data_IF_959355523986
#
_entry.id   IF_959355523986
#
_cell.length_a   1.000
_cell.length_b   1.000
_cell.length_c   1.000
_cell.angle_alpha   90.00
_cell.angle_beta   90.00
_cell.angle_gamma   90.00
#
_symmetry.space_group_name_H-M   'P 1'
#
loop_
_entity.id
_entity.type
_entity.pdbx_description
1 polymer ?
#
# COMPACT_ATOMS: atom_id res chain seq x y z
N UNK A 1 -42.71 -16.37 -26.71
CA UNK A 1 -41.12 -16.68 -26.30
C UNK A 1 -40.66 -15.49 -25.40
N UNK A 2 -41.30 -14.59 -25.39
CA UNK A 2 -40.64 -13.21 -24.35
C UNK A 2 -40.43 -13.72 -22.87
N UNK A 3 -41.14 -14.51 -22.61
CA UNK A 3 -42.02 -14.89 -20.97
C UNK A 3 -40.75 -15.75 -20.47
N UNK A 4 -40.15 -16.98 -21.55
CA UNK A 4 -39.47 -17.55 -21.41
C UNK A 4 -38.19 -16.95 -20.97
N UNK A 5 -37.81 -16.20 -21.94
CA UNK A 5 -36.56 -15.19 -22.29
C UNK A 5 -36.42 -14.57 -20.73
N UNK A 6 -37.71 -13.46 -20.30
CA UNK A 6 -37.69 -13.23 -18.99
C UNK A 6 -37.29 -14.07 -17.94
N UNK A 7 -38.18 -15.13 -17.52
CA UNK A 7 -37.40 -16.23 -16.81
C UNK A 7 -36.04 -16.61 -17.05
N UNK A 8 -35.11 -16.79 -17.72
CA UNK A 8 -34.43 -17.41 -18.19
C UNK A 8 -32.90 -16.73 -17.59
N UNK A 9 -33.27 -14.92 -18.20
CA UNK A 9 -32.73 -13.76 -17.49
C UNK A 9 -32.40 -13.45 -15.88
N UNK A 10 -33.93 -14.21 -15.27
CA UNK A 10 -34.10 -14.33 -13.56
C UNK A 10 -33.20 -15.15 -13.42
N UNK A 11 -33.26 -16.31 -13.83
CA UNK A 11 -32.75 -17.89 -13.24
C UNK A 11 -30.95 -17.17 -13.79
N UNK A 12 -30.73 -16.58 -14.58
CA UNK A 12 -28.90 -15.95 -14.85
C UNK A 12 -28.64 -14.98 -13.66
N UNK A 13 -29.39 -14.32 -13.36
CA UNK A 13 -29.22 -13.16 -12.32
C UNK A 13 -29.26 -13.54 -10.71
N UNK A 14 -29.92 -14.74 -10.83
CA UNK A 14 -29.79 -15.53 -9.44
C UNK A 14 -28.14 -16.06 -9.25
N UNK A 15 -28.16 -16.57 -10.42
CA UNK A 15 -26.71 -17.71 -10.50
C UNK A 15 -25.72 -16.36 -10.16
N UNK A 16 -25.83 -15.37 -10.59
CA UNK A 16 -24.48 -14.35 -10.71
C UNK A 16 -24.59 -13.96 -9.31
N UNK A 17 -25.58 -13.57 -8.84
CA UNK A 17 -25.86 -13.32 -7.74
C UNK A 17 -25.07 -13.81 -6.38
N UNK A 18 -25.92 -15.18 -6.48
CA UNK A 18 -25.26 -16.13 -5.65
C UNK A 18 -23.93 -16.52 -5.76
N UNK A 19 -23.36 -16.50 -6.47
CA UNK A 19 -21.67 -16.88 -7.15
C UNK A 19 -21.05 -15.84 -6.45
N UNK A 20 -21.65 -13.93 -6.91
CA UNK A 20 -21.08 -13.38 -6.36
C UNK A 20 -21.06 -13.20 -4.86
N UNK A 21 -22.16 -12.79 -3.60
CA UNK A 21 -22.08 -13.14 -2.56
C UNK A 21 -21.99 -14.41 -1.90
N UNK A 22 -21.50 -15.50 -2.48
CA UNK A 22 -21.38 -16.76 -1.64
C UNK A 22 -22.61 -17.49 -1.15
N UNK A 23 -23.80 -16.83 -1.57
CA UNK A 23 -25.52 -17.23 -0.68
C UNK A 23 -26.10 -18.26 -1.90
N UNK A 24 -25.64 -19.62 -1.67
CA UNK A 24 -26.15 -20.59 -2.20
C UNK A 24 -28.01 -20.55 -2.03
N UNK A 25 -28.08 -19.70 -1.09
CA UNK A 25 -29.82 -19.52 0.01
C UNK A 25 -30.62 -18.43 -0.96
N UNK A 26 -29.58 -17.74 -2.03
CA UNK A 26 -30.01 -16.33 -2.48
C UNK A 26 -31.55 -16.61 -3.69
N UNK A 27 -32.66 -16.26 -3.44
CA UNK A 27 -33.35 -15.78 -4.66
C UNK A 27 -34.04 -14.54 -5.04
N UNK A 28 -34.12 -14.24 -6.39
CA UNK A 28 -34.31 -12.98 -6.90
C UNK A 28 -35.77 -12.73 -6.46
N UNK A 29 -36.27 -11.30 -5.63
CA UNK A 29 -37.12 -10.84 -5.88
C UNK A 29 -38.31 -10.63 -6.99
N UNK A 30 -38.69 -11.57 -7.45
CA UNK A 30 -39.55 -11.49 -8.57
C UNK A 30 -40.75 -10.59 -8.39
N UNK A 31 -41.11 -10.23 -7.48
CA UNK A 31 -42.57 -9.37 -7.22
C UNK A 31 -42.24 -7.99 -7.48
N UNK A 32 -41.07 -7.33 -7.46
CA UNK A 32 -40.83 -6.07 -7.92
C UNK A 32 -40.93 -6.02 -9.78
N UNK A 33 -40.97 -7.40 -10.39
CA UNK A 33 -40.80 -7.18 -11.78
C UNK A 33 -42.31 -6.95 -12.05
N UNK A 34 -42.58 -5.92 -13.13
CA UNK A 34 -43.96 -6.04 -13.69
C UNK A 34 -43.78 -6.28 -15.56
N UNK A 35 -44.45 -7.25 -16.36
CA UNK A 35 -43.78 -7.69 -17.31
C UNK A 35 -45.26 -7.57 -18.11
N UNK A 36 -45.22 -6.80 -18.89
CA UNK A 36 -46.22 -6.40 -20.05
C UNK A 36 -45.92 -7.21 -21.35
N UNK A 37 -46.76 -7.71 -22.46
CA UNK A 37 -46.43 -8.03 -23.67
C UNK A 37 -46.89 -7.13 -24.26
N UNK A 38 -45.92 -6.58 -25.14
CA UNK A 38 -46.15 -5.69 -26.18
C UNK A 38 -45.85 -6.08 -27.62
N UNK A 39 -46.18 -5.01 -28.41
CA UNK A 39 -45.35 -4.66 -29.74
C UNK A 39 -44.74 -3.53 -30.11
N UNK A 40 -43.14 -3.97 -30.14
CA UNK A 40 -42.29 -2.83 -29.77
C UNK A 40 -41.58 -2.75 -31.36
N UNK A 41 -40.65 -1.89 -31.34
CA UNK A 41 -40.19 -1.20 -32.62
C UNK A 41 -38.84 -2.79 -32.63
N UNK A 42 -38.21 -2.65 -33.69
CA UNK A 42 -37.22 -3.75 -33.55
C UNK A 42 -35.93 -2.82 -32.82
N UNK A 43 -35.76 -1.70 -33.14
CA UNK A 43 -34.52 -1.35 -32.63
C UNK A 43 -34.94 -0.39 -31.37
N UNK A 44 -35.73 -0.61 -30.35
CA UNK A 44 -36.35 -0.80 -28.92
C UNK A 44 -36.19 -2.25 -28.38
N UNK A 45 -35.44 -3.45 -29.18
CA UNK A 45 -35.08 -4.51 -28.41
C UNK A 45 -33.54 -4.14 -28.25
N UNK A 46 -32.96 -4.30 -26.31
CA UNK A 46 -31.86 -4.90 -26.33
C UNK A 46 -31.36 -6.52 -26.42
N UNK A 47 -30.19 -6.18 -26.06
CA UNK A 47 -29.93 -7.34 -26.49
C UNK A 47 -29.81 -8.40 -25.21
N UNK A 48 -29.58 -9.55 -24.94
CA UNK A 48 -30.11 -10.22 -24.20
C UNK A 48 -29.38 -10.27 -22.66
N UNK A 49 -27.79 -9.88 -23.22
CA UNK A 49 -26.84 -8.85 -22.13
C UNK A 49 -27.20 -7.97 -21.63
N UNK A 50 -27.37 -6.74 -22.31
CA UNK A 50 -28.00 -5.63 -22.09
C UNK A 50 -28.72 -5.59 -21.30
N UNK A 51 -29.92 -6.69 -21.38
CA UNK A 51 -31.04 -6.75 -20.13
C UNK A 51 -31.13 -7.14 -19.48
N UNK A 52 -29.74 -8.08 -19.44
CA UNK A 52 -29.09 -8.74 -17.79
C UNK A 52 -28.59 -8.38 -17.22
N UNK A 53 -27.97 -7.03 -17.88
CA UNK A 53 -27.23 -6.01 -16.58
C UNK A 53 -27.97 -5.11 -16.28
N UNK A 54 -28.74 -4.43 -17.14
CA UNK A 54 -29.91 -3.71 -16.82
C UNK A 54 -31.16 -3.94 -15.57
N UNK A 55 -31.22 -5.38 -15.54
CA UNK A 55 -32.18 -5.80 -14.66
C UNK A 55 -31.65 -6.15 -13.30
N UNK A 56 -29.97 -6.51 -13.46
CA UNK A 56 -29.01 -6.62 -12.00
C UNK A 56 -28.95 -5.58 -11.44
N UNK A 57 -28.59 -4.36 -12.02
CA UNK A 57 -28.58 -2.93 -11.53
C UNK A 57 -29.69 -2.64 -10.80
N UNK A 58 -30.99 -2.77 -11.55
CA UNK A 58 -32.51 -2.67 -11.19
C UNK A 58 -32.41 -3.72 -9.68
N UNK A 59 -32.11 -4.30 -9.71
CA UNK A 59 -32.13 -5.41 -8.63
C UNK A 59 -31.77 -5.22 -7.12
N UNK A 60 -30.35 -4.11 -7.49
CA UNK A 60 -29.73 -3.38 -6.22
C UNK A 60 -28.88 -4.41 -5.88
N UNK A 61 -28.26 -5.87 -5.81
CA UNK A 61 -27.69 -6.21 -4.86
C UNK A 61 -26.64 -6.75 -5.61
N UNK A 62 -26.29 -6.46 -7.23
CA UNK A 62 -25.44 -7.05 -7.41
C UNK A 62 -25.09 -6.52 -8.26
N UNK A 63 -23.93 -5.46 -8.73
CA UNK A 63 -23.75 -4.43 -10.17
C UNK A 63 -22.21 -5.05 -10.68
N UNK A 64 -22.14 -4.88 -12.23
CA UNK A 64 -21.06 -4.64 -13.08
C UNK A 64 -20.07 -3.41 -12.36
N UNK A 65 -18.83 -3.53 -11.90
CA UNK A 65 -17.97 -2.55 -12.09
C UNK A 65 -16.19 -3.05 -12.24
N UNK A 66 -15.56 -2.14 -12.16
CA UNK A 66 -14.37 -2.15 -12.04
C UNK A 66 -14.04 -2.11 -10.56
N UNK A 67 -13.22 -3.44 -10.13
CA UNK A 67 -12.84 -3.89 -8.13
C UNK A 67 -11.26 -4.25 -8.34
N UNK A 68 -10.99 -2.95 -7.55
CA UNK A 68 -9.78 -2.51 -6.63
C UNK A 68 -9.32 -3.64 -5.97
N UNK A 69 -8.69 -4.83 -6.31
CA UNK A 69 -7.99 -5.34 -5.24
C UNK A 69 -6.64 -5.05 -4.60
N UNK A 70 -6.40 -5.07 -3.45
CA UNK A 70 -5.16 -5.15 -2.99
C UNK A 70 -4.92 -6.51 -1.95
N UNK A 71 -3.58 -6.56 -2.30
CA UNK A 71 -3.27 -8.05 -2.12
C UNK A 71 -3.92 -9.48 -1.80
N UNK A 72 -4.89 -9.51 -2.59
CA UNK A 72 -6.03 -10.46 -3.47
C UNK A 72 -7.38 -10.26 -2.71
N UNK A 73 -7.44 -9.03 -1.58
CA UNK A 73 -8.91 -8.45 -1.24
C UNK A 73 -9.28 -7.55 -1.99
N UNK A 74 -10.39 -8.06 -2.13
CA UNK A 74 -11.50 -6.66 -2.72
C UNK A 74 -11.92 -5.56 -2.09
N UNK A 75 -11.23 -3.83 -2.11
CA UNK A 75 -10.80 -2.92 -1.16
C UNK A 75 -12.48 -1.96 -1.14
N UNK A 76 -12.33 -1.88 -3.06
CA UNK A 76 -13.42 -1.20 -3.65
C UNK A 76 -14.29 -0.95 -5.07
N UNK A 77 -14.92 -0.56 -5.50
CA UNK A 77 -14.79 -0.41 -6.64
C UNK A 77 -15.82 0.40 -7.07
N UNK A 78 -16.11 0.74 -8.24
CA UNK A 78 -16.25 1.86 -9.19
C UNK A 78 -16.86 1.23 -10.40
N UNK A 79 -17.92 2.11 -11.06
CA UNK A 79 -18.51 1.88 -12.48
C UNK A 79 -18.00 2.30 -13.43
N UNK A 80 -16.94 3.51 -13.25
CA UNK A 80 -16.45 3.90 -14.17
C UNK A 80 -14.95 3.67 -14.98
N UNK A 81 -14.89 2.72 -15.95
CA UNK A 81 -13.45 1.97 -16.26
C UNK A 81 -12.31 3.13 -16.51
N UNK A 82 -11.34 2.91 -15.77
CA UNK A 82 -10.01 3.52 -15.72
C UNK A 82 -9.82 4.67 -14.77
N UNK A 83 -10.84 4.61 -14.05
CA UNK A 83 -10.98 5.58 -12.97
C UNK A 83 -10.03 5.42 -11.27
N UNK A 84 -10.14 3.60 -11.52
CA UNK A 84 -9.19 3.73 -9.91
C UNK A 84 -7.47 3.67 -10.71
N UNK A 85 -6.87 3.07 -11.95
CA UNK A 85 -5.47 3.24 -12.30
C UNK A 85 -5.70 4.81 -12.26
N UNK A 86 -6.24 5.47 -12.77
CA UNK A 86 -6.08 7.13 -12.86
C UNK A 86 -5.65 7.78 -10.94
N UNK A 87 -6.67 7.18 -10.07
CA UNK A 87 -6.21 7.49 -8.80
C UNK A 87 -4.76 6.75 -8.08
N UNK A 88 -4.33 5.60 -8.81
CA UNK A 88 -3.67 5.10 -8.51
C UNK A 88 -2.49 6.17 -8.77
N UNK A 89 -1.91 6.01 -10.01
CA UNK A 89 -1.34 6.79 -10.57
C UNK A 89 -0.90 8.38 -9.95
N UNK A 90 -2.52 9.10 -9.44
CA UNK A 90 -2.06 10.06 -8.80
C UNK A 90 -1.93 9.90 -7.63
N UNK A 91 -1.80 9.24 -6.68
CA UNK A 91 -1.64 8.75 -5.65
C UNK A 91 0.51 8.71 -5.43
N UNK A 92 0.97 8.23 -6.29
CA UNK A 92 2.62 8.04 -6.67
C UNK A 92 2.64 9.61 -6.67
N UNK A 93 2.05 10.52 -8.10
CA UNK A 93 3.09 11.63 -8.15
C UNK A 93 3.05 12.61 -7.01
N UNK A 94 2.78 12.37 -5.70
CA UNK A 94 2.63 13.32 -4.80
C UNK A 94 4.66 12.88 -4.00
N UNK A 95 5.23 11.67 -4.78
CA UNK A 95 6.44 11.08 -4.39
C UNK A 95 7.46 11.18 -5.65
N UNK A 96 7.09 11.70 -6.85
CA UNK A 96 7.56 11.65 -8.43
C UNK A 96 8.44 12.75 -8.09
N UNK A 97 10.02 12.27 -8.55
CA UNK A 97 10.67 13.98 -8.36
C UNK A 97 11.60 13.94 -9.67
N UNK A 98 12.28 14.66 -10.51
CA UNK A 98 13.17 14.24 -11.34
C UNK A 98 14.43 13.29 -11.30
N UNK A 99 14.57 13.26 -10.30
CA UNK A 99 15.62 12.30 -9.72
C UNK A 99 14.97 10.74 -9.95
N UNK A 100 13.52 10.64 -9.33
CA UNK A 100 12.83 9.51 -9.58
C UNK A 100 13.13 8.04 -10.97
N UNK A 101 13.49 7.03 -10.52
CA UNK A 101 14.26 6.18 -11.61
C UNK A 101 12.92 5.13 -11.49
N UNK A 102 12.23 5.06 -10.44
CA UNK A 102 11.23 4.25 -9.79
C UNK A 102 9.92 4.13 -8.89
N UNK A 103 8.98 4.27 -9.24
CA UNK A 103 7.85 4.30 -8.38
C UNK A 103 6.72 3.35 -8.21
N UNK A 104 6.84 2.58 -7.15
CA UNK A 104 5.40 1.62 -7.36
C UNK A 104 4.68 1.30 -6.26
N UNK A 105 3.79 0.58 -5.68
CA UNK A 105 3.41 -0.17 -4.29
C UNK A 105 3.72 -1.32 -3.92
N UNK A 106 4.49 -1.38 -2.97
CA UNK A 106 4.74 -2.80 -2.29
C UNK A 106 3.63 -3.93 -2.01
N UNK A 107 2.34 -3.21 -2.00
CA UNK A 107 1.29 -4.12 -2.07
C UNK A 107 0.87 -4.52 -3.63
N UNK A 108 0.45 -5.61 -3.82
CA UNK A 108 -0.05 -6.27 -4.65
C UNK A 108 -0.95 -5.62 -5.01
N UNK A 109 -1.03 -4.72 -6.56
CA UNK A 109 -2.21 -3.72 -6.81
C UNK A 109 -3.36 -4.47 -8.17
N UNK A 110 -4.24 -4.57 -8.01
CA UNK A 110 -4.90 -5.33 -9.23
C UNK A 110 -6.25 -4.53 -8.97
N UNK A 111 -6.77 -4.12 -10.87
CA UNK A 111 -8.43 -3.96 -11.04
C UNK A 111 -8.56 -4.84 -11.98
N UNK A 112 -9.50 -5.52 -11.42
CA UNK A 112 -10.87 -6.45 -12.31
C UNK A 112 -11.86 -6.05 -12.38
N UNK A 113 -12.28 -6.52 -13.66
CA UNK A 113 -13.78 -6.28 -14.03
C UNK A 113 -14.85 -7.41 -13.67
N UNK A 114 -16.12 -7.21 -13.10
CA UNK A 114 -17.29 -8.19 -12.99
C UNK A 114 -18.35 -7.69 -11.79
N UNK A 115 -19.21 -8.54 -11.74
CA UNK A 115 -19.97 -8.19 -10.74
C UNK A 115 -19.71 -8.73 -9.46
N UNK A 116 -20.16 -7.60 -8.36
CA UNK A 116 -19.75 -7.26 -6.89
C UNK A 116 -20.59 -7.19 -6.31
N UNK A 117 -20.49 -7.26 -5.11
CA UNK A 117 -21.37 -6.60 -4.24
C UNK A 117 -21.88 -5.06 -4.10
N UNK A 118 -22.98 -4.44 -4.38
CA UNK A 118 -23.26 -3.16 -4.62
C UNK A 118 -22.47 -2.18 -3.91
N UNK A 119 -22.39 -2.83 -2.32
CA UNK A 119 -22.05 -2.11 -1.48
C UNK A 119 -20.72 -1.44 -1.33
N UNK A 120 -19.74 -2.23 -2.21
CA UNK A 120 -18.44 -2.01 -2.37
C UNK A 120 -18.27 -0.62 -3.50
N UNK A 121 -19.55 -0.72 -4.10
CA UNK A 121 -19.26 0.89 -5.02
C UNK A 121 -19.31 1.56 -4.81
N UNK A 122 -18.36 2.39 -4.90
CA UNK A 122 -18.26 4.27 -4.13
C UNK A 122 -17.32 5.24 -5.07
N UNK A 123 -18.36 6.25 -4.64
CA UNK A 123 -17.55 7.72 -5.57
C UNK A 123 -15.91 7.32 -5.56
N UNK A 124 -15.31 7.91 -6.05
CA UNK A 124 -13.67 8.02 -6.13
C UNK A 124 -13.21 8.84 -5.28
N UNK A 125 -13.71 10.18 -4.63
CA UNK A 125 -13.36 10.52 -3.60
C UNK A 125 -13.60 9.92 -2.30
N UNK A 126 -14.87 8.81 -2.04
CA UNK A 126 -14.46 8.28 -0.66
C UNK A 126 -13.55 6.67 -1.01
N UNK A 127 -13.15 6.34 -2.24
CA UNK A 127 -12.11 5.15 -2.49
C UNK A 127 -10.82 6.03 -1.86
N UNK A 128 -10.25 7.54 -2.54
CA UNK A 128 -9.46 8.12 -2.09
C UNK A 128 -9.13 8.68 -0.64
N UNK A 129 -10.49 8.36 0.17
CA UNK A 129 -9.87 8.90 1.20
C UNK A 129 -10.17 7.69 2.04
N UNK A 130 -10.42 6.45 1.62
CA UNK A 130 -9.87 5.29 2.37
C UNK A 130 -8.84 4.76 1.53
N UNK A 131 -8.04 4.69 0.82
CA UNK A 131 -6.88 4.74 0.45
C UNK A 131 -5.74 5.22 1.67
N UNK A 132 -6.32 6.28 1.45
CA UNK A 132 -5.38 7.02 2.57
C UNK A 132 -5.15 7.04 4.29
N UNK A 133 -6.60 6.07 4.15
CA UNK A 133 -6.70 5.71 5.77
C UNK A 133 -5.64 4.68 6.02
N UNK A 134 -5.60 4.09 7.24
CA UNK A 134 -4.98 2.98 7.86
C UNK A 134 -5.50 1.85 7.98
N UNK A 135 -5.54 0.77 7.45
CA UNK A 135 -6.18 -0.23 7.33
C UNK A 135 -6.07 -0.88 8.20
N UNK A 136 -4.92 -0.80 9.21
CA UNK A 136 -5.31 -1.03 10.95
C UNK A 136 -4.54 0.15 11.70
N UNK A 137 -5.14 0.52 12.85
CA UNK A 137 -4.59 1.01 13.73
C UNK A 137 -3.25 1.21 14.33
N UNK A 138 -1.98 1.94 14.64
CA UNK A 138 -1.40 1.50 15.52
C UNK A 138 -1.53 0.74 16.65
N UNK A 139 -1.16 -0.04 17.21
CA UNK A 139 -1.56 -1.06 18.63
C UNK A 139 -0.65 -0.61 19.61
N UNK A 140 -1.40 -0.07 20.84
CA UNK A 140 -0.12 0.47 22.38
C UNK A 140 -0.31 -0.21 23.19
N UNK A 141 0.45 -1.26 23.96
CA UNK A 141 0.47 -1.76 24.93
C UNK A 141 0.79 -0.92 26.01
N UNK A 142 0.09 -1.08 26.97
CA UNK A 142 0.43 -0.35 28.43
C UNK A 142 1.44 -0.78 29.29
N UNK A 143 1.81 -0.43 29.47
CA UNK A 143 3.14 -1.33 30.53
C UNK A 143 2.81 -1.49 31.88
N UNK A 144 2.48 -2.92 32.36
CA UNK A 144 2.38 -3.40 34.18
C UNK A 144 3.19 -3.51 34.49
N UNK A 145 2.92 -3.57 35.99
CA UNK A 145 4.11 -3.82 37.12
C UNK A 145 4.87 -5.14 36.98
N UNK A 146 6.13 -4.95 37.09
CA UNK A 146 6.87 -6.29 36.66
C UNK A 146 7.87 -6.34 35.40
N UNK A 147 6.68 -5.78 34.29
CA UNK A 147 7.43 -5.86 32.77
C UNK A 147 8.12 -5.31 32.70
N UNK A 148 9.37 -5.91 31.89
CA UNK A 148 10.37 -5.54 31.34
C UNK A 148 10.87 -5.75 29.77
N UNK A 149 11.78 -4.52 29.58
CA UNK A 149 11.20 -4.05 28.19
C UNK A 149 11.89 -5.41 27.03
N UNK A 150 12.68 -6.34 27.42
CA UNK A 150 12.64 -7.37 26.63
C UNK A 150 11.84 -8.53 26.58
N UNK A 151 10.72 -8.85 27.24
CA UNK A 151 9.73 -9.48 27.79
C UNK A 151 8.70 -9.07 26.89
N UNK A 152 8.83 -7.56 26.64
CA UNK A 152 7.00 -7.19 25.92
C UNK A 152 7.62 -7.04 24.51
N UNK A 153 8.90 -7.04 23.94
CA UNK A 153 9.41 -7.43 22.71
C UNK A 153 8.95 -8.65 22.24
N UNK A 154 9.56 -9.81 22.81
CA UNK A 154 9.36 -11.29 23.05
C UNK A 154 7.83 -11.59 22.70
N UNK A 155 7.34 -11.24 23.83
CA UNK A 155 5.57 -11.31 23.51
C UNK A 155 5.41 -11.21 22.48
N UNK A 156 5.58 -9.93 21.87
CA UNK A 156 4.75 -9.32 20.32
C UNK A 156 5.54 -9.94 19.23
N UNK A 157 6.50 -10.69 19.41
CA UNK A 157 6.90 -11.28 18.37
C UNK A 157 8.05 -10.55 17.66
N UNK A 158 8.94 -9.40 18.66
CA UNK A 158 10.04 -8.01 17.63
C UNK A 158 11.09 -8.54 18.87
N UNK A 159 11.92 -8.33 18.13
CA UNK A 159 13.59 -7.65 18.66
C UNK A 159 13.23 -6.76 19.89
N UNK A 160 14.26 -6.24 20.88
CA UNK A 160 14.55 -5.13 21.54
C UNK A 160 14.71 -4.08 20.52
N UNK A 161 15.36 -4.32 19.12
CA UNK A 161 15.41 -2.95 18.57
C UNK A 161 14.57 -2.30 17.91
N UNK A 162 13.38 -3.65 17.26
CA UNK A 162 12.42 -3.01 16.60
C UNK A 162 11.47 -2.75 17.41
N UNK A 163 11.32 -2.88 19.06
CA UNK A 163 10.58 -2.54 19.30
C UNK A 163 11.04 -0.59 19.95
N UNK A 164 12.31 -0.63 19.85
CA UNK A 164 12.79 0.98 20.04
C UNK A 164 12.75 1.56 18.82
N UNK A 165 12.56 0.55 17.41
CA UNK A 165 12.52 1.83 16.01
C UNK A 165 10.69 2.37 16.40
N UNK A 166 10.25 1.76 16.79
CA UNK A 166 8.34 2.26 17.37
C UNK A 166 8.59 2.96 18.31
N UNK A 167 9.58 2.94 19.19
CA UNK A 167 9.10 4.72 20.13
C UNK A 167 10.52 5.11 20.17
N UNK A 168 11.00 5.74 19.00
CA UNK A 168 12.32 6.70 19.12
C UNK A 168 11.72 7.58 20.22
N UNK A 169 12.92 7.79 21.00
CA UNK A 169 13.08 8.89 21.86
C UNK A 169 12.72 7.93 23.33
N UNK A 170 12.59 6.70 23.25
CA UNK A 170 11.83 6.19 24.77
C UNK A 170 13.24 5.90 25.39
N UNK A 171 13.95 6.15 26.40
CA UNK A 171 14.86 5.30 27.44
C UNK A 171 14.64 4.20 28.00
N UNK A 172 15.17 3.25 27.42
CA UNK A 172 14.97 1.64 27.65
C UNK A 172 14.82 1.21 29.43
N UNK A 173 15.96 2.19 29.76
CA UNK A 173 16.79 2.08 30.98
C UNK A 173 15.63 2.44 32.27
N UNK A 174 14.33 3.42 31.48
CA UNK A 174 13.45 3.91 32.83
C UNK A 174 12.22 3.62 32.31
N UNK A 175 11.60 2.38 32.02
CA UNK A 175 10.78 1.79 31.85
C UNK A 175 9.73 1.14 33.45
N UNK A 176 8.17 2.03 33.38
CA UNK A 176 7.78 2.37 34.16
C UNK A 176 6.34 1.74 34.08
N UNK A 177 5.27 1.18 35.10
CA UNK A 177 3.95 0.95 34.73
C UNK A 177 3.35 1.89 34.83
N UNK A 178 2.18 1.40 33.59
CA UNK A 178 1.36 2.53 33.21
C UNK A 178 2.38 3.16 31.59
N UNK A 179 3.43 3.21 31.41
CA UNK A 179 3.40 3.86 30.06
C UNK A 179 3.10 3.04 29.23
N UNK A 180 3.26 3.78 27.69
CA UNK A 180 2.17 3.56 26.25
C UNK A 180 3.51 3.27 25.55
N UNK A 181 3.57 2.09 25.03
CA UNK A 181 4.49 1.90 23.89
C UNK A 181 3.60 1.24 22.86
N UNK A 182 4.06 1.90 21.28
CA UNK A 182 3.20 1.16 20.13
C UNK A 182 4.01 0.33 19.83
N UNK A 183 3.31 -1.13 19.98
CA UNK A 183 4.00 -2.48 19.41
C UNK A 183 3.86 -2.88 18.13
N UNK A 184 3.07 -1.85 17.79
CA UNK A 184 2.66 -2.26 15.79
C UNK A 184 2.27 -0.69 15.05
N UNK A 185 2.79 -0.66 14.35
CA UNK A 185 2.47 0.53 13.68
C UNK A 185 1.57 0.68 13.14
N UNK A 186 0.44 1.71 12.43
CA UNK A 186 -0.59 2.05 11.75
C UNK A 186 -0.20 1.74 10.04
N UNK A 187 -0.72 0.29 9.87
CA UNK A 187 -0.77 -0.54 8.44
C UNK A 187 -1.70 0.69 7.61
N UNK A 188 -0.77 1.19 6.42
CA UNK A 188 -1.39 2.16 5.52
C UNK A 188 -2.48 0.77 4.32
N UNK A 189 -3.69 1.34 3.80
CA UNK A 189 -3.82 0.89 2.67
C UNK A 189 -2.51 0.65 1.63
N UNK A 190 -2.28 1.56 1.33
CA UNK A 190 -1.22 1.33 0.44
C UNK A 190 0.45 2.12 0.78
N UNK A 191 1.69 1.56 0.66
CA UNK A 191 3.07 1.89 0.45
C UNK A 191 3.44 2.47 -0.72
N UNK A 192 3.83 3.36 -0.52
CA UNK A 192 4.57 4.08 -2.01
C UNK A 192 5.84 3.64 -1.54
N UNK A 193 6.86 3.25 -2.48
CA UNK A 193 7.82 3.22 -3.00
C UNK A 193 8.29 3.99 -4.31
N UNK A 194 9.45 5.12 -3.80
CA UNK A 194 10.21 5.62 -4.54
C UNK A 194 11.65 5.30 -4.73
N UNK A 195 12.43 5.73 -5.45
CA UNK A 195 13.56 4.97 -6.12
C UNK A 195 14.24 6.12 -6.37
N UNK A 196 14.77 7.21 -6.08
CA UNK A 196 16.00 8.17 -6.61
C UNK A 196 16.99 7.75 -7.38
N UNK A 197 17.36 8.14 -8.30
CA UNK A 197 19.33 8.55 -9.04
C UNK A 197 19.67 9.89 -8.16
N UNK A 198 20.52 9.95 -7.37
CA UNK A 198 21.39 10.80 -6.95
C UNK A 198 22.86 10.52 -6.85
N UNK A 199 23.28 12.02 -7.71
CA UNK A 199 24.63 12.11 -7.71
C UNK A 199 24.84 13.55 -6.76
N UNK A 200 26.18 13.29 -6.00
CA UNK A 200 26.78 14.30 -5.38
C UNK A 200 28.10 13.90 -5.14
N UNK A 201 29.02 14.96 -4.97
CA UNK A 201 30.44 14.51 -3.92
C UNK A 201 30.18 14.76 -2.94
N UNK A 202 30.97 13.69 -2.47
CA UNK A 202 31.38 13.03 -1.49
C UNK A 202 33.09 13.39 -0.79
N UNK A 203 33.46 13.72 0.35
CA UNK A 203 34.74 13.99 0.58
C UNK A 203 35.16 12.25 0.75
N UNK A 204 36.71 12.06 0.46
CA UNK A 204 37.63 10.75 0.69
C UNK A 204 38.02 10.83 1.77
N UNK A 205 38.07 9.90 2.99
CA UNK A 205 39.19 10.12 4.12
C UNK A 205 40.47 9.67 3.34
N UNK A 206 41.37 10.44 3.74
CA UNK A 206 43.19 10.12 3.62
C UNK A 206 43.52 8.64 4.15
N UNK A 207 44.43 7.84 3.97
CA UNK A 207 44.98 7.00 4.57
C UNK A 207 45.78 7.43 5.97
N UNK A 208 46.06 6.75 6.79
CA UNK A 208 46.60 7.52 8.51
C UNK A 208 47.70 6.27 8.52
N UNK A 209 49.13 6.45 7.94
CA UNK A 209 50.49 6.15 8.20
C UNK A 209 51.08 6.81 9.20
N UNK A 210 51.34 5.29 10.00
CA UNK A 210 52.15 5.59 11.16
C UNK A 210 53.42 5.30 11.04
N UNK A 211 54.21 6.06 11.85
CA UNK A 211 55.64 6.14 12.24
C UNK A 211 56.49 6.03 13.34
N UNK A 212 56.81 5.02 13.57
CA UNK A 212 57.79 4.55 15.13
C UNK A 212 58.55 5.51 15.03
N UNK A 213 58.58 5.94 16.43
CA UNK A 213 59.64 7.33 16.84
C UNK A 213 59.97 6.59 18.24
N UNK A 214 61.56 6.30 18.25
CA UNK A 214 62.03 6.19 19.29
C UNK A 214 62.10 7.20 20.61
N UNK A 215 61.78 8.17 20.41
CA UNK A 215 61.84 9.27 21.63
C UNK A 215 60.37 9.58 22.13
N UNK A 216 59.62 8.81 21.83
CA UNK A 216 57.96 8.55 22.25
C UNK A 216 57.71 7.38 22.96
N UNK A 217 57.09 7.72 24.28
CA UNK A 217 56.19 6.85 24.66
C UNK A 217 55.22 5.86 24.52
N UNK A 218 55.35 4.77 24.60
CA UNK A 218 54.14 3.49 23.91
C UNK A 218 52.93 4.10 24.00
N UNK A 219 51.42 4.15 23.45
CA UNK A 219 50.91 4.94 23.27
C UNK A 219 50.56 6.31 22.89
N UNK A 220 51.61 6.93 23.21
CA UNK A 220 51.95 8.18 22.83
C UNK A 220 51.51 8.57 20.82
N UNK A 221 50.76 9.71 20.60
CA UNK A 221 51.04 9.54 19.18
C UNK A 221 51.14 11.29 18.71
N UNK A 222 51.49 11.69 17.43
CA UNK A 222 51.61 12.93 17.21
C UNK A 222 51.70 13.08 15.70
N UNK A 223 50.92 13.69 15.23
CA UNK A 223 50.28 14.15 13.84
C UNK A 223 51.90 15.11 13.65
N UNK A 224 52.12 14.12 12.44
CA UNK A 224 53.87 15.02 11.59
C UNK A 224 53.15 15.82 10.30
N UNK A 225 51.96 15.16 9.85
CA UNK A 225 51.48 15.76 8.65
C UNK A 225 50.12 15.47 8.57
N UNK A 226 49.39 16.76 8.47
CA UNK A 226 47.61 16.88 7.98
C UNK A 226 46.81 15.60 7.32
N UNK A 227 46.59 14.87 6.88
CA UNK A 227 46.07 14.61 5.65
C UNK A 227 44.88 15.37 5.09
N UNK A 228 44.84 15.45 4.11
CA UNK A 228 43.89 16.48 3.11
C UNK A 228 42.82 15.22 2.48
N UNK A 229 41.55 15.49 2.89
CA UNK A 229 40.18 14.72 2.16
C UNK A 229 40.62 14.90 0.67
N UNK A 230 40.30 13.60 -0.36
CA UNK A 230 39.83 13.69 -1.25
C UNK A 230 38.25 14.10 -1.32
N UNK A 231 38.02 14.23 -2.87
CA UNK A 231 36.75 14.16 -3.43
C UNK A 231 36.30 13.11 -4.22
N UNK A 232 35.23 12.96 -4.12
CA UNK A 232 34.38 11.25 -5.19
C UNK A 232 33.40 12.03 -5.80
N UNK A 233 32.99 12.06 -7.04
CA UNK A 233 31.62 11.94 -7.40
C UNK A 233 30.77 10.68 -7.15
N UNK A 234 29.98 10.77 -6.62
CA UNK A 234 29.15 9.37 -6.16
C UNK A 234 27.69 9.74 -7.03
N UNK A 235 27.40 8.34 -7.24
CA UNK A 235 26.23 8.20 -8.09
C UNK A 235 25.60 7.06 -6.86
N UNK A 236 24.47 6.93 -6.00
CA UNK A 236 23.65 6.03 -5.46
C UNK A 236 22.10 5.88 -5.92
N UNK A 237 21.16 5.11 -5.78
CA UNK A 237 19.92 4.90 -6.20
C UNK A 237 19.86 4.79 -3.97
N UNK A 238 18.55 6.02 -4.11
CA UNK A 238 18.21 6.00 -3.06
C UNK A 238 16.98 5.81 -2.92
N UNK A 239 16.43 4.71 -1.73
CA UNK A 239 14.71 4.31 -1.71
C UNK A 239 14.15 5.03 -0.45
N UNK A 240 13.07 5.52 -0.84
CA UNK A 240 12.14 6.03 0.08
C UNK A 240 10.88 5.48 0.17
N UNK A 241 10.40 4.97 1.42
CA UNK A 241 9.19 4.69 1.97
C UNK A 241 8.05 5.82 2.14
N UNK A 242 7.06 5.95 1.63
CA UNK A 242 6.19 6.88 1.87
C UNK A 242 6.66 8.47 2.25
N UNK A 243 7.93 8.46 1.41
CA UNK A 243 8.45 9.52 1.81
C UNK A 243 9.82 10.35 2.81
N UNK A 244 10.27 8.82 3.18
CA UNK A 244 11.14 8.50 4.47
C UNK A 244 12.16 7.91 3.24
N UNK A 245 13.78 8.14 3.70
CA UNK A 245 14.51 7.61 3.31
C UNK A 245 14.79 6.45 4.24
N UNK A 246 15.23 5.54 3.39
CA UNK A 246 15.13 3.90 3.99
C UNK A 246 16.55 3.08 3.45
N UNK A 247 16.96 3.55 2.35
CA UNK A 247 17.93 2.71 1.95
C UNK A 247 18.92 3.16 0.91
N UNK A 248 20.04 3.75 0.52
CA UNK A 248 20.85 4.30 -0.22
C UNK A 248 22.12 2.98 -0.14
N UNK A 249 22.32 2.68 -1.79
CA UNK A 249 22.94 2.04 -2.52
C UNK A 249 23.41 2.54 -3.55
N UNK A 250 25.14 2.64 -3.32
CA UNK A 250 26.15 3.01 -4.32
C UNK A 250 26.25 2.57 -5.49
N UNK A 251 25.99 3.06 -6.42
CA UNK A 251 26.21 2.72 -7.71
C UNK A 251 27.49 3.06 -8.46
N UNK A 252 27.85 3.96 -8.64
CA UNK A 252 29.26 4.42 -9.03
C UNK A 252 29.62 5.45 -8.19
N UNK A 253 31.10 5.52 -8.25
CA UNK A 253 32.13 6.46 -7.49
C UNK A 253 33.13 6.91 -8.76
N UNK A 254 33.80 7.98 -8.73
CA UNK A 254 34.86 8.49 -9.68
C UNK A 254 35.17 8.92 -8.59
N UNK A 255 36.55 9.10 -8.58
CA UNK A 255 37.41 9.82 -7.48
C UNK A 255 37.81 11.14 -8.84
N UNK A 256 37.83 11.81 -7.91
CA UNK A 256 37.92 13.57 -8.51
C UNK A 256 39.33 14.28 -8.49
N UNK A 257 40.37 13.77 -6.92
CA UNK A 257 41.50 14.29 -6.61
C UNK A 257 41.86 13.72 -5.36
#
# INVERSE_FOLDING_TARGET
SGIRTVNAVVDDIQDITRETLGDDGYTVDTGKLDTQVGVVRRQAVESREEFTDNLTDELGMVEYAYVLYIDGEPVAATTFPGAIEQLMEQMKVGYITESTVDCYFVEDVEVKEGYVDSSLISNLGYIAEKLNATKAGAVVYTVKPGDVWSAIAEQNGMTNQELLNLNPGYDIAVLHAGDQLTISNAVPYLTVVDVERQSYVRDLPYDVNYKDDPNMYQGDSKVLSKGVYGKADVTANVTFINGEETAREYVASVTLS
#
